data_IF_498975065997
#
_entry.id   IF_498975065997
#
_cell.length_a   1.000
_cell.length_b   1.000
_cell.length_c   1.000
_cell.angle_alpha   90.00
_cell.angle_beta   90.00
_cell.angle_gamma   90.00
#
_symmetry.space_group_name_H-M   'P 1'
#
loop_
_entity.id
_entity.type
_entity.pdbx_description
1 polymer ?
#
# COMPACT_ATOMS: atom_id res chain seq x y z
N UNK A 1 10.35 17.68 14.05
CA UNK A 1 10.56 16.58 13.08
C UNK A 1 11.63 15.23 13.59
N UNK A 2 10.93 14.11 13.70
CA UNK A 2 11.70 12.66 14.21
C UNK A 2 12.24 12.36 12.83
N UNK A 3 13.51 12.52 12.93
CA UNK A 3 14.55 11.57 12.36
C UNK A 3 14.17 10.23 12.49
N UNK A 4 13.82 9.53 11.10
CA UNK A 4 13.39 7.65 11.61
C UNK A 4 15.19 7.63 11.33
N UNK A 5 15.77 6.96 11.75
CA UNK A 5 17.27 5.88 12.05
C UNK A 5 16.99 5.37 10.49
N UNK A 6 17.43 4.92 9.18
CA UNK A 6 17.57 4.85 8.26
C UNK A 6 18.51 3.05 8.17
N UNK A 7 16.64 2.28 8.37
CA UNK A 7 17.27 0.83 8.45
C UNK A 7 18.79 0.57 7.45
N UNK A 8 19.26 -0.45 7.69
CA UNK A 8 20.24 -1.61 7.03
C UNK A 8 19.60 -2.15 6.23
N UNK A 9 19.99 -1.93 4.69
CA UNK A 9 19.30 -2.75 3.67
C UNK A 9 19.86 -4.37 3.69
N UNK A 10 19.18 -4.93 4.63
CA UNK A 10 19.75 -6.60 4.27
C UNK A 10 19.34 -7.17 3.35
N UNK A 11 19.94 -8.30 2.68
CA UNK A 11 19.66 -9.23 1.36
C UNK A 11 17.66 -9.30 1.44
N UNK A 12 17.68 -9.46 2.47
CA UNK A 12 16.07 -10.37 2.61
C UNK A 12 15.52 -8.58 2.50
N UNK A 13 15.28 -8.11 2.93
CA UNK A 13 15.10 -6.46 2.57
C UNK A 13 14.55 -6.26 1.23
N UNK A 14 16.11 -6.51 0.38
CA UNK A 14 16.13 -6.15 -0.89
C UNK A 14 15.77 -6.86 -1.56
N UNK A 15 15.63 -8.26 -1.53
CA UNK A 15 14.72 -9.39 -2.00
C UNK A 15 13.01 -8.60 -2.38
N UNK A 16 12.58 -8.65 -0.86
CA UNK A 16 11.04 -8.11 -0.38
C UNK A 16 10.60 -6.54 -1.62
N UNK A 17 11.76 -5.33 -1.34
CA UNK A 17 11.62 -4.47 -1.48
C UNK A 17 11.86 -4.52 -2.98
N UNK A 18 12.42 -5.42 -3.85
CA UNK A 18 12.53 -5.04 -5.18
C UNK A 18 11.00 -6.18 -6.13
N UNK A 19 10.63 -6.58 -5.24
CA UNK A 19 9.89 -7.63 -5.75
C UNK A 19 8.51 -7.13 -5.71
N UNK A 20 8.09 -5.61 -5.15
CA UNK A 20 6.97 -4.78 -4.65
C UNK A 20 7.07 -2.99 -5.60
N UNK A 21 8.59 -2.88 -5.71
CA UNK A 21 9.03 -1.42 -6.01
C UNK A 21 7.60 -0.85 -7.27
N UNK A 22 7.85 -1.98 -8.15
CA UNK A 22 7.52 -1.89 -9.63
C UNK A 22 5.82 -1.90 -9.99
N UNK A 23 5.17 -2.91 -8.78
CA UNK A 23 4.30 -3.80 -8.74
C UNK A 23 3.01 -2.13 -8.64
N UNK A 24 2.28 -2.45 -9.30
CA UNK A 24 0.78 -1.36 -8.94
C UNK A 24 -0.35 -2.29 -8.71
N UNK A 25 -0.57 -3.06 -8.57
CA UNK A 25 -1.31 -4.03 -8.54
C UNK A 25 -1.83 -3.95 -6.88
N UNK A 26 -0.75 -3.52 -5.93
CA UNK A 26 -1.21 -3.53 -4.50
C UNK A 26 -1.52 -5.28 -4.02
N UNK A 27 0.02 -5.52 -4.23
CA UNK A 27 0.28 -6.98 -3.58
C UNK A 27 0.06 -7.16 -2.30
N UNK A 28 -0.56 -8.24 -1.91
CA UNK A 28 -0.59 -9.05 -0.18
C UNK A 28 0.76 -9.52 -0.05
N UNK A 29 0.96 -9.72 1.15
CA UNK A 29 1.83 -10.38 1.60
C UNK A 29 2.09 -11.55 0.77
N UNK A 30 0.94 -12.40 0.92
CA UNK A 30 1.47 -13.86 0.92
C UNK A 30 1.61 -13.92 -1.19
N UNK A 31 1.29 -13.14 -1.85
CA UNK A 31 1.77 -12.30 -3.27
C UNK A 31 2.63 -12.46 -3.01
N UNK A 32 3.49 -11.23 -3.05
CA UNK A 32 4.90 -11.47 -2.72
C UNK A 32 5.38 -12.67 -2.19
N UNK A 33 5.10 -12.89 -1.10
CA UNK A 33 5.98 -14.39 -1.04
C UNK A 33 5.84 -15.59 -2.19
N UNK A 34 4.73 -16.01 -2.59
CA UNK A 34 4.61 -16.79 -3.63
C UNK A 34 5.63 -16.27 -4.93
N UNK A 35 5.79 -15.32 -5.02
CA UNK A 35 6.79 -14.52 -6.65
C UNK A 35 8.39 -15.07 -5.94
N UNK A 36 8.25 -14.96 -4.52
CA UNK A 36 10.17 -15.42 -3.68
C UNK A 36 10.30 -16.16 -3.82
N UNK A 37 9.29 -17.33 -3.69
CA UNK A 37 9.22 -18.62 -3.08
C UNK A 37 10.79 -19.81 -3.26
N UNK A 38 11.06 -19.21 -4.95
CA UNK A 38 12.23 -20.14 -5.37
C UNK A 38 13.55 -19.26 -4.35
N UNK A 39 13.31 -18.18 -3.86
CA UNK A 39 14.78 -17.67 -3.25
C UNK A 39 15.09 -17.96 -1.88
N UNK A 40 14.24 -19.17 -1.21
CA UNK A 40 14.09 -19.47 -0.07
C UNK A 40 13.66 -18.93 1.29
N UNK A 41 13.33 -17.88 0.73
CA UNK A 41 12.79 -16.84 2.14
C UNK A 41 11.34 -17.48 2.67
N UNK A 42 11.28 -17.11 3.70
CA UNK A 42 10.02 -17.54 4.83
C UNK A 42 9.01 -16.45 4.27
N UNK A 43 8.03 -17.08 4.76
CA UNK A 43 6.52 -16.07 4.60
C UNK A 43 6.60 -14.90 5.84
N UNK A 44 7.40 -15.59 7.15
CA UNK A 44 7.31 -14.58 7.82
C UNK A 44 8.00 -13.64 7.86
N UNK A 45 9.12 -13.63 7.25
CA UNK A 45 10.61 -12.96 7.09
C UNK A 45 9.87 -11.84 6.07
N UNK A 46 8.85 -12.03 5.06
CA UNK A 46 7.93 -11.72 4.00
C UNK A 46 7.12 -10.18 4.82
N UNK A 47 6.24 -10.91 5.52
CA UNK A 47 5.70 -10.39 6.69
C UNK A 47 6.65 -8.86 7.45
N UNK A 48 7.60 -9.42 7.91
CA UNK A 48 8.17 -8.37 8.90
C UNK A 48 8.91 -7.52 7.81
N UNK A 49 9.48 -7.68 6.59
CA UNK A 49 10.14 -6.76 5.87
C UNK A 49 9.23 -5.88 5.57
N UNK A 50 7.98 -6.43 4.93
CA UNK A 50 6.84 -5.58 4.75
C UNK A 50 6.53 -4.40 5.49
N UNK A 51 6.02 -5.10 7.04
CA UNK A 51 5.87 -3.78 8.57
C UNK A 51 7.23 -2.86 8.42
N UNK A 52 7.95 -3.56 8.45
CA UNK A 52 9.49 -2.42 8.39
C UNK A 52 9.77 -1.84 7.53
N UNK A 53 9.15 -1.58 6.09
CA UNK A 53 9.37 -0.90 5.21
C UNK A 53 8.07 0.07 5.21
N UNK A 54 6.87 -0.52 5.64
CA UNK A 54 5.58 0.67 6.30
C UNK A 54 6.18 1.42 7.17
N UNK A 55 6.73 0.92 8.15
CA UNK A 55 6.88 1.84 9.15
C UNK A 55 8.52 2.94 8.95
N UNK A 56 9.15 2.52 8.03
CA UNK A 56 9.81 3.59 7.44
C UNK A 56 9.55 4.32 6.52
N UNK A 57 8.28 4.48 6.49
CA UNK A 57 7.59 5.36 5.18
C UNK A 57 7.68 4.91 3.55
N UNK A 58 8.61 3.56 3.08
CA UNK A 58 9.26 3.18 1.90
C UNK A 58 7.90 2.78 1.29
N UNK A 59 6.33 2.24 1.61
CA UNK A 59 5.35 1.37 1.94
C UNK A 59 4.37 2.29 2.56
N UNK A 60 3.20 2.37 1.59
CA UNK A 60 1.85 2.11 2.24
C UNK A 60 1.01 1.20 2.15
N UNK A 61 0.04 1.28 2.85
CA UNK A 61 -0.96 -0.29 3.36
C UNK A 61 -2.52 0.44 2.77
N UNK A 62 -2.82 -0.61 2.51
CA UNK A 62 -4.87 -0.42 1.70
C UNK A 62 -5.55 -1.95 2.15
N UNK A 63 -6.18 -1.55 3.38
CA UNK A 63 -6.72 -2.96 3.70
C UNK A 63 -8.32 -2.84 3.48
N UNK A 64 -7.93 -4.30 2.13
CA UNK A 64 -10.01 -4.59 1.45
C UNK A 64 -10.03 -6.08 1.82
N UNK A 65 -11.18 -6.02 1.93
CA UNK A 65 -11.70 -7.40 2.15
C UNK A 65 -10.80 -8.46 3.36
N UNK A 66 -10.58 -7.89 4.39
CA UNK A 66 -9.85 -8.32 5.66
C UNK A 66 -8.61 -8.83 5.23
N UNK A 67 -7.96 -8.33 4.25
CA UNK A 67 -6.61 -8.46 3.69
C UNK A 67 -5.57 -7.02 3.37
N UNK A 68 -4.53 -7.03 4.23
CA UNK A 68 -4.14 -5.82 3.97
C UNK A 68 -3.04 -6.06 2.75
N UNK A 69 -3.07 -4.97 1.65
CA UNK A 69 -2.43 -5.02 0.45
C UNK A 69 -1.38 -4.11 0.70
N UNK A 70 0.05 -4.10 -0.14
CA UNK A 70 0.79 -2.90 -0.13
C UNK A 70 0.88 -2.48 -1.19
N UNK A 71 1.39 -1.17 -1.26
CA UNK A 71 1.50 0.19 -2.47
C UNK A 71 2.65 0.79 -2.31
N UNK A 72 4.32 0.66 -2.93
CA UNK A 72 5.14 1.66 -3.16
C UNK A 72 5.10 2.93 -3.68
N UNK A 73 3.71 3.34 -3.54
CA UNK A 73 2.82 4.53 -3.57
C UNK A 73 2.72 5.49 -2.42
N UNK A 74 3.63 6.12 -2.06
CA UNK A 74 3.44 6.96 -1.00
C UNK A 74 2.78 8.20 -0.99
N UNK A 75 3.16 8.96 -2.37
CA UNK A 75 2.14 10.14 -2.39
C UNK A 75 0.99 9.92 -2.21
N UNK A 76 0.26 11.08 -1.41
CA UNK A 76 -1.42 11.13 -1.38
C UNK A 76 -2.21 10.86 -2.56
N UNK A 77 -2.97 9.81 -2.72
CA UNK A 77 -3.74 8.96 -3.52
C UNK A 77 -5.00 8.55 -3.21
N UNK A 78 -5.86 8.39 -4.26
CA UNK A 78 -7.11 7.78 -4.30
C UNK A 78 -7.13 6.26 -4.74
N UNK A 79 -8.03 5.55 -4.20
CA UNK A 79 -7.78 3.84 -4.93
C UNK A 79 -9.23 3.81 -5.38
N UNK A 80 -9.31 3.13 -6.67
CA UNK A 80 -10.60 2.21 -7.24
C UNK A 80 -10.55 0.86 -7.14
N UNK A 81 -11.41 0.35 -6.45
CA UNK A 81 -11.71 -1.00 -6.23
C UNK A 81 -12.94 -1.91 -6.74
N UNK A 82 -12.51 -2.72 -7.85
CA UNK A 82 -13.41 -3.66 -8.40
C UNK A 82 -13.83 -4.75 -7.91
N UNK A 83 -15.26 -4.62 -7.47
CA UNK A 83 -15.88 -4.84 -6.69
C UNK A 83 -15.87 -6.78 -7.00
N UNK A 84 -15.74 -7.01 -8.48
CA UNK A 84 -16.05 -8.12 -9.24
C UNK A 84 -14.54 -8.88 -9.27
N UNK A 85 -13.52 -8.34 -9.54
CA UNK A 85 -12.04 -9.33 -9.57
C UNK A 85 -11.27 -8.62 -8.94
N UNK A 86 -11.25 -7.70 -7.90
CA UNK A 86 -10.48 -7.66 -6.53
C UNK A 86 -9.80 -6.25 -7.36
N UNK A 87 -9.67 -5.86 -7.94
CA UNK A 87 -8.21 -5.04 -8.69
C UNK A 87 -8.48 -3.88 -7.88
N UNK A 88 -7.43 -3.27 -7.15
CA UNK A 88 -7.04 -1.99 -6.87
C UNK A 88 -6.30 -1.18 -8.37
N UNK A 89 -6.44 0.08 -8.30
CA UNK A 89 -5.75 0.99 -8.86
C UNK A 89 -5.53 2.30 -8.39
N UNK A 90 -4.50 2.85 -8.29
CA UNK A 90 -4.53 4.22 -7.72
C UNK A 90 -4.95 5.44 -8.91
N UNK A 91 -5.74 6.51 -8.44
CA UNK A 91 -5.56 7.24 -8.82
C UNK A 91 -5.02 8.57 -8.10
N UNK A 92 -4.71 9.70 -8.74
CA UNK A 92 -4.17 11.16 -8.27
C UNK A 92 -5.71 11.72 -7.34
N UNK A 93 -5.18 12.12 -6.17
CA UNK A 93 -6.24 12.56 -5.52
C UNK A 93 -7.22 13.89 -5.84
N UNK A 94 -8.16 14.12 -5.70
CA UNK A 94 -8.51 15.59 -6.35
C UNK A 94 -8.10 16.82 -6.07
N UNK A 95 -7.98 17.69 -6.08
CA UNK A 95 -7.59 18.82 -5.77
C UNK A 95 -8.39 19.74 -4.41
N UNK A 96 -9.45 19.61 -5.07
CA UNK A 96 -10.64 20.19 -3.55
C UNK A 96 -10.95 19.08 -2.89
N UNK A 97 -9.92 18.13 -2.58
CA UNK A 97 -10.06 16.64 -1.66
C UNK A 97 -10.22 17.31 0.21
N UNK A 98 -9.76 18.43 0.24
CA UNK A 98 -9.62 19.17 1.52
C UNK A 98 -10.67 19.97 1.65
N UNK A 99 -11.15 19.93 0.73
CA UNK A 99 -12.94 21.09 0.88
C UNK A 99 -14.22 19.88 1.38
N UNK A 100 -13.71 18.91 1.69
CA UNK A 100 -14.41 18.28 1.49
C UNK A 100 -14.72 17.54 3.12
N UNK A 101 -14.07 18.22 3.95
CA UNK A 101 -13.72 18.11 5.20
C UNK A 101 -14.63 19.23 5.74
N UNK A 102 -14.94 18.81 6.66
CA UNK A 102 -16.46 19.29 7.69
C UNK A 102 -15.79 20.72 7.83
N UNK A 103 -15.98 22.09 8.22
CA UNK A 103 -15.45 23.04 8.91
C UNK A 103 -15.64 22.32 10.46
N UNK A 104 -14.35 23.72 11.00
CA UNK A 104 -14.58 23.16 12.25
C UNK A 104 -14.51 21.72 13.17
N UNK A 105 -13.69 21.34 12.50
CA UNK A 105 -13.13 19.74 13.19
C UNK A 105 -12.40 20.05 14.53
N UNK A 106 -12.85 19.33 15.45
CA UNK A 106 -12.46 19.71 16.52
C UNK A 106 -11.34 18.69 16.85
N UNK A 107 -10.77 18.25 15.89
CA UNK A 107 -9.03 17.68 15.71
C UNK A 107 -8.57 17.75 14.44
N UNK A 108 -6.68 17.58 14.35
CA UNK A 108 -5.82 18.05 13.64
C UNK A 108 -6.32 16.96 12.50
N UNK A 109 -6.57 16.87 11.06
CA UNK A 109 -6.10 15.18 10.30
C UNK A 109 -4.76 15.69 9.83
N UNK A 110 -4.57 14.44 9.56
CA UNK A 110 -3.26 13.52 9.32
C UNK A 110 -3.18 13.22 7.91
N UNK A 111 -4.41 12.56 7.94
CA UNK A 111 -4.41 11.74 6.70
C UNK A 111 -5.88 11.61 5.92
N UNK A 112 -6.13 11.49 4.75
CA UNK A 112 -7.22 11.18 4.22
C UNK A 112 -6.92 9.88 3.21
N UNK A 113 -8.11 9.21 3.09
CA UNK A 113 -8.02 7.87 2.84
C UNK A 113 -9.36 7.97 2.01
N UNK A 114 -9.42 7.44 0.64
CA UNK A 114 -10.11 7.94 -0.45
C UNK A 114 -10.50 6.75 -1.13
N UNK A 115 -11.46 5.56 -1.47
CA UNK A 115 -11.57 4.70 -2.23
C UNK A 115 -12.92 5.04 -2.73
N UNK A 116 -12.74 5.12 -4.17
CA UNK A 116 -13.90 4.33 -5.01
C UNK A 116 -14.47 2.91 -5.01
N UNK A 117 -15.49 2.23 -4.70
CA UNK A 117 -15.74 0.92 -5.21
C UNK A 117 -16.60 0.69 -6.30
N UNK A 118 -16.31 -0.26 -7.05
CA UNK A 118 -17.53 -0.33 -8.39
C UNK A 118 -16.56 -1.53 -9.40
N UNK A 119 -17.04 -1.34 -10.84
CA UNK A 119 -16.91 -2.27 -11.65
C UNK A 119 -15.48 -2.34 -12.81
N UNK A 120 -14.43 -2.48 -13.09
CA UNK A 120 -13.55 -2.31 -13.74
C UNK A 120 -13.88 -2.37 -15.41
N UNK A 121 -13.29 -1.62 -16.10
CA UNK A 121 -13.73 -1.85 -17.63
C UNK A 121 -13.61 -3.20 -18.03
N UNK A 122 -12.79 -4.05 -17.50
CA UNK A 122 -12.70 -5.65 -18.25
C UNK A 122 -13.23 -6.46 -17.14
N UNK A 123 -14.28 -6.04 -16.21
CA UNK A 123 -15.86 -6.84 -15.77
C UNK A 123 -17.08 -6.30 -16.26
N UNK A 124 -17.09 -5.10 -16.73
CA UNK A 124 -18.50 -4.48 -17.71
C UNK A 124 -18.80 -5.28 -18.55
#
# INVERSE_FOLDING_TARGET
MSTKKLRRYTKQRRLVHDAIINRTDHPTAREIFNELRSSGIGIATVYRQLASMVEDGILATVDYDSETRYDPLTSPHAHLVCSVCNRISDIELPRDVDDLAPENLAFEVNEIELTWKGICNNCQ
#
